data_IF_645730980026
#
_entry.id   IF_645730980026
#
_cell.length_a   1.000
_cell.length_b   1.000
_cell.length_c   1.000
_cell.angle_alpha   90.00
_cell.angle_beta   90.00
_cell.angle_gamma   90.00
#
_symmetry.space_group_name_H-M   'P 1'
#
loop_
_entity.id
_entity.type
_entity.pdbx_description
1 polymer ?
#
# COMPACT_ATOMS: atom_id res chain seq x y z
N UNK A 1 8.26 -1.70 6.89
CA UNK A 1 7.48 -0.74 7.80
C UNK A 1 6.01 -1.19 7.48
N UNK A 2 5.76 -1.71 8.40
CA UNK A 2 4.81 -2.35 8.67
C UNK A 2 3.14 -2.15 9.26
N UNK A 3 3.52 -0.54 9.12
CA UNK A 3 2.23 0.27 9.83
C UNK A 3 1.97 1.57 9.46
N UNK A 4 0.55 2.04 9.71
CA UNK A 4 0.10 3.74 9.31
C UNK A 4 1.52 4.59 9.20
N UNK A 5 1.49 5.42 8.20
CA UNK A 5 2.58 6.53 8.69
C UNK A 5 2.34 7.49 9.97
N UNK A 6 2.69 7.74 10.17
CA UNK A 6 3.09 8.99 11.44
C UNK A 6 1.78 9.99 11.53
N UNK A 7 1.73 10.68 10.43
CA UNK A 7 1.09 11.56 9.78
C UNK A 7 -0.54 11.12 9.88
N UNK A 8 -0.49 10.17 9.52
CA UNK A 8 -1.99 9.38 8.95
C UNK A 8 -2.59 9.15 10.40
N UNK A 9 -1.81 8.71 11.64
CA UNK A 9 -2.13 7.93 12.68
C UNK A 9 -2.59 9.47 13.40
N UNK A 10 -1.71 10.50 13.49
CA UNK A 10 -2.22 11.89 14.02
C UNK A 10 -3.39 12.22 13.57
N UNK A 11 -3.54 12.25 12.59
CA UNK A 11 -4.93 12.60 11.99
C UNK A 11 -6.01 11.45 12.19
N UNK A 12 -6.07 10.39 12.78
CA UNK A 12 -6.75 9.19 12.77
C UNK A 12 -7.03 9.67 14.47
N UNK A 13 -6.13 10.25 15.23
CA UNK A 13 -5.98 10.50 16.93
C UNK A 13 -7.27 12.10 16.78
N UNK A 14 -6.95 13.07 15.66
CA UNK A 14 -7.00 14.21 15.85
C UNK A 14 -8.71 13.66 15.44
N UNK A 15 -9.49 13.01 14.76
CA UNK A 15 -10.90 12.74 14.12
C UNK A 15 -11.39 11.91 15.58
N UNK A 16 -10.60 10.94 16.05
CA UNK A 16 -11.34 10.47 17.20
C UNK A 16 -11.79 11.49 18.68
N UNK A 17 -10.34 12.49 18.63
CA UNK A 17 -10.61 13.51 19.76
C UNK A 17 -11.73 14.45 19.21
N UNK A 18 -12.00 15.15 18.41
CA UNK A 18 -12.83 15.76 17.51
C UNK A 18 -14.65 14.94 17.62
N UNK A 19 -14.36 14.14 17.94
CA UNK A 19 -15.34 12.72 17.93
C UNK A 19 -16.56 13.07 16.60
N UNK A 20 -15.63 13.13 15.45
CA UNK A 20 -15.98 13.49 14.10
C UNK A 20 -16.72 12.21 13.33
N UNK A 21 -16.29 11.12 13.65
CA UNK A 21 -17.03 9.81 13.19
C UNK A 21 -17.64 9.55 14.17
N UNK A 22 -19.36 8.72 13.03
CA UNK A 22 -20.15 8.39 14.09
C UNK A 22 -20.52 6.79 13.71
N UNK A 23 -21.17 6.28 14.56
CA UNK A 23 -21.65 5.17 14.15
C UNK A 23 -22.10 3.94 13.02
N UNK A 24 -22.51 5.41 12.28
CA UNK A 24 -22.95 5.12 10.53
C UNK A 24 -21.64 4.81 9.95
N UNK A 25 -20.79 6.11 10.32
CA UNK A 25 -20.01 6.07 9.07
C UNK A 25 -19.16 4.56 8.98
N UNK A 26 -18.81 4.41 7.45
CA UNK A 26 -18.35 2.69 7.22
C UNK A 26 -17.03 3.12 6.66
N UNK A 27 -15.67 2.82 7.32
CA UNK A 27 -14.59 2.75 7.04
C UNK A 27 -13.84 1.74 5.97
N UNK A 28 -13.46 2.39 4.90
CA UNK A 28 -12.62 1.28 3.63
C UNK A 28 -11.19 1.84 3.87
N UNK A 29 -10.48 1.06 3.55
CA UNK A 29 -8.83 1.22 3.39
C UNK A 29 -8.75 0.48 2.39
N UNK A 30 -7.13 1.48 1.42
CA UNK A 30 -6.32 0.50 0.77
C UNK A 30 -4.66 1.37 1.20
N UNK A 31 -4.18 -0.04 1.38
CA UNK A 31 -2.66 -0.17 1.72
C UNK A 31 -2.05 -0.43 0.85
N UNK A 32 -0.76 0.06 0.47
CA UNK A 32 0.39 -0.25 -0.41
C UNK A 32 1.59 0.04 0.31
N UNK A 33 2.67 -0.81 0.37
CA UNK A 33 4.03 -0.92 0.50
C UNK A 33 4.94 -1.69 -0.80
N UNK A 34 6.33 -1.21 -0.38
CA UNK A 34 7.32 -1.63 -1.46
C UNK A 34 7.73 -2.71 -1.24
N UNK A 35 6.89 -3.70 -0.71
CA UNK A 35 6.97 -5.62 -0.80
C UNK A 35 6.38 -5.60 -1.78
N UNK A 36 6.88 -7.56 -2.59
CA UNK A 36 6.16 -7.53 -3.39
C UNK A 36 4.57 -8.25 -3.17
N UNK A 37 4.45 -9.07 -1.98
CA UNK A 37 3.60 -9.59 -1.29
C UNK A 37 2.95 -8.66 -0.58
N UNK A 38 1.34 -8.58 -1.57
CA UNK A 38 0.29 -7.75 -0.60
C UNK A 38 -0.29 -8.12 0.93
N UNK A 39 0.19 -9.01 1.22
CA UNK A 39 0.12 -10.04 2.77
C UNK A 39 1.08 -9.27 3.62
N UNK A 40 2.03 -8.50 3.21
CA UNK A 40 2.82 -7.54 3.67
C UNK A 40 2.00 -6.42 4.37
N UNK A 41 0.78 -6.11 3.76
CA UNK A 41 -0.43 -4.93 4.56
C UNK A 41 -1.15 -5.14 5.64
N UNK A 42 -0.86 -6.30 6.10
CA UNK A 42 -2.19 -6.91 6.71
C UNK A 42 -2.26 -6.31 8.13
N UNK A 43 -0.88 -5.94 8.73
CA UNK A 43 -1.12 -5.33 9.65
C UNK A 43 -1.34 -3.76 9.87
N UNK A 44 -1.02 -2.97 8.66
CA UNK A 44 -1.69 -1.42 8.36
C UNK A 44 -3.22 -1.42 8.77
N UNK A 45 -3.62 -2.56 7.40
CA UNK A 45 -5.20 -2.68 7.61
C UNK A 45 -5.70 -2.92 9.07
N UNK A 46 -4.72 -3.81 9.38
CA UNK A 46 -5.43 -4.45 11.31
C UNK A 46 -5.55 -2.88 12.19
N UNK A 47 -4.78 -2.30 11.93
CA UNK A 47 -4.42 -0.61 12.74
C UNK A 47 -5.72 -0.06 12.59
N UNK A 48 -6.17 0.02 10.81
CA UNK A 48 -7.23 1.12 10.82
C UNK A 48 -8.57 0.15 11.17
N UNK A 49 -8.80 -1.00 11.22
CA UNK A 49 -9.53 -1.78 11.51
C UNK A 49 -9.96 -1.82 13.08
N UNK A 50 -8.67 -1.92 14.01
CA UNK A 50 -8.81 -1.38 15.42
C UNK A 50 -9.06 0.06 15.75
N UNK A 51 -8.72 0.95 14.72
CA UNK A 51 -9.41 2.40 15.18
C UNK A 51 -10.76 2.58 14.10
N UNK A 52 -10.84 1.96 14.03
CA UNK A 52 -12.76 1.85 13.43
C UNK A 52 -13.47 1.81 14.34
N UNK A 53 -12.96 0.47 15.35
CA UNK A 53 -13.68 -0.15 16.33
C UNK A 53 -13.95 1.14 17.37
N UNK A 54 -12.80 1.53 17.95
CA UNK A 54 -12.12 2.56 18.76
C UNK A 54 -13.75 3.80 18.59
N UNK A 55 -13.65 4.24 17.53
CA UNK A 55 -14.52 5.59 17.04
C UNK A 55 -16.02 4.98 16.65
N UNK A 56 -16.09 3.57 17.18
CA UNK A 56 -17.58 3.04 17.09
C UNK A 56 -17.93 3.00 15.72
N UNK A 57 -17.74 2.82 14.94
CA UNK A 57 -17.55 2.95 13.17
C UNK A 57 -17.77 1.54 12.98
N UNK A 58 -18.32 1.32 11.57
CA UNK A 58 -18.52 0.09 10.88
C UNK A 58 -17.02 -0.18 9.99
N UNK A 59 -16.98 -1.24 10.32
CA UNK A 59 -15.50 -1.85 9.17
C UNK A 59 -16.33 -1.96 8.05
N UNK A 60 -15.83 -1.50 6.73
CA UNK A 60 -16.32 -1.67 5.29
C UNK A 60 -15.16 -2.96 5.09
N UNK A 61 -14.31 -2.58 4.35
CA UNK A 61 -12.89 -3.50 3.75
C UNK A 61 -11.80 -2.94 3.72
N UNK A 62 -10.63 -3.58 3.94
CA UNK A 62 -8.86 -3.33 3.12
C UNK A 62 -8.75 -4.24 1.90
N UNK A 63 -7.90 -3.31 1.39
CA UNK A 63 -7.29 -4.04 0.07
C UNK A 63 -5.95 -3.44 0.65
N UNK A 64 -4.83 -4.84 0.41
CA UNK A 64 -3.44 -5.00 0.61
C UNK A 64 -2.82 -5.02 -0.59
N UNK A 65 -2.36 -3.91 -1.19
CA UNK A 65 -1.38 -4.34 -2.74
C UNK A 65 0.34 -4.37 -2.66
N UNK A 66 -0.07 -5.10 -3.37
CA UNK A 66 1.85 -5.49 -3.31
C UNK A 66 2.78 -4.88 -4.73
N UNK A 67 3.64 -4.43 -4.80
CA UNK A 67 4.43 -4.26 -5.58
C UNK A 67 4.11 -2.97 -5.96
N UNK A 68 4.46 -1.99 -4.74
CA UNK A 68 3.73 -0.61 -4.91
C UNK A 68 5.16 0.58 -5.55
N UNK A 69 6.28 0.33 -5.94
CA UNK A 69 7.30 0.87 -6.38
C UNK A 69 6.75 0.38 -7.93
N UNK A 70 6.08 -0.64 -8.36
CA UNK A 70 6.15 -0.98 -9.82
C UNK A 70 4.42 -0.34 -10.37
N UNK A 71 3.34 0.44 -9.74
CA UNK A 71 2.62 1.23 -10.15
C UNK A 71 2.95 2.23 -10.95
N UNK A 72 3.93 2.82 -10.30
CA UNK A 72 4.86 4.31 -10.54
C UNK A 72 4.82 4.22 -12.21
N UNK A 73 5.54 3.13 -12.33
CA UNK A 73 5.98 2.67 -13.65
C UNK A 73 5.09 2.22 -15.24
N UNK A 74 3.39 1.71 -14.35
CA UNK A 74 2.69 1.62 -15.27
C UNK A 74 1.31 2.55 -15.34
N UNK A 75 1.74 3.59 -15.79
CA UNK A 75 0.79 4.63 -15.72
C UNK A 75 -0.08 4.28 -16.95
N UNK A 76 1.06 3.95 -17.98
CA UNK A 76 0.20 3.49 -19.15
C UNK A 76 -0.71 2.27 -19.62
N UNK A 77 -0.37 0.98 -18.77
CA UNK A 77 -1.36 0.16 -18.41
C UNK A 77 -2.54 -0.06 -18.09
N UNK A 78 -3.70 0.05 -18.65
CA UNK A 78 -4.96 0.17 -18.42
C UNK A 78 -4.93 -1.17 -17.05
N UNK A 79 -6.09 -0.33 -16.26
CA UNK A 79 -7.00 -0.84 -14.82
C UNK A 79 -7.28 -2.64 -15.51
N UNK A 80 -6.52 -3.45 -14.34
CA UNK A 80 -7.39 -4.58 -14.78
C UNK A 80 -6.91 -5.70 -16.14
N UNK A 81 -5.51 -4.96 -16.50
CA UNK A 81 -4.70 -6.33 -17.79
C UNK A 81 -3.35 -5.79 -17.25
N UNK A 82 -2.56 -6.98 -17.90
CA UNK A 82 -1.09 -7.28 -17.25
C UNK A 82 -0.83 -7.26 -15.92
N UNK A 83 0.33 -6.48 -15.27
CA UNK A 83 0.69 -6.64 -14.05
C UNK A 83 -0.74 -5.79 -12.95
N UNK A 84 -1.06 -5.05 -13.89
CA UNK A 84 -2.48 -4.36 -12.87
C UNK A 84 -3.78 -4.93 -12.68
N UNK A 85 -3.77 -6.44 -13.31
CA UNK A 85 -5.41 -7.25 -13.18
C UNK A 85 -5.40 -7.46 -12.27
N UNK A 86 -5.13 -8.45 -10.92
CA UNK A 86 -5.38 -8.43 -9.88
C UNK A 86 -6.32 -7.14 -9.16
N UNK A 87 -5.05 -5.86 -9.52
CA UNK A 87 -5.31 -4.98 -8.79
C UNK A 87 -7.14 -4.05 -9.11
N UNK A 88 -7.26 -4.22 -10.93
CA UNK A 88 -8.64 -3.88 -11.70
C UNK A 88 -9.59 -4.72 -10.96
N UNK A 89 -9.71 -6.04 -11.11
CA UNK A 89 -10.47 -7.03 -9.59
C UNK A 89 -10.45 -6.84 -8.46
N UNK A 90 -9.77 -6.60 -7.72
CA UNK A 90 -9.71 -5.54 -6.29
C UNK A 90 -10.80 -4.66 -6.36
N UNK A 91 -10.08 -3.81 -6.95
CA UNK A 91 -10.81 -2.33 -7.29
C UNK A 91 -12.50 -2.22 -7.61
N UNK A 92 -12.60 -3.59 -8.49
CA UNK A 92 -13.53 -3.21 -9.08
C UNK A 92 -14.63 -4.16 -7.49
N UNK A 93 -14.29 -5.14 -7.11
CA UNK A 93 -15.32 -5.80 -6.03
C UNK A 93 -15.17 -4.52 -4.95
N UNK A 94 -14.14 -4.11 -4.69
CA UNK A 94 -14.15 -2.50 -3.24
C UNK A 94 -15.25 -1.72 -4.14
N UNK A 95 -14.77 -0.94 -4.93
CA UNK A 95 -16.13 -0.14 -5.56
C UNK A 95 -17.40 -0.71 -5.63
N UNK A 96 -17.91 -1.57 -5.47
CA UNK A 96 -19.28 -2.07 -5.30
C UNK A 96 -19.55 -1.97 -3.95
N UNK A 97 -18.37 -2.37 -3.18
CA UNK A 97 -18.32 -2.78 -1.78
C UNK A 97 -18.94 -1.44 -1.06
N UNK A 98 -18.29 -0.49 -1.39
CA UNK A 98 -18.31 1.38 -1.16
C UNK A 98 -19.77 2.22 -1.38
N UNK A 99 -19.97 1.64 -2.36
CA UNK A 99 -21.25 2.11 -2.94
C UNK A 99 -22.74 1.70 -2.55
N UNK A 100 -22.72 -0.19 -1.84
CA UNK A 100 -23.38 -0.46 -1.23
C UNK A 100 -23.63 -0.25 0.14
N UNK A 101 -22.39 0.26 0.66
CA UNK A 101 -22.03 0.56 2.44
C UNK A 101 -21.92 -1.17 2.57
N UNK A 102 -21.36 -2.14 1.68
CA UNK A 102 -21.29 -3.40 2.73
C UNK A 102 -19.75 -3.67 3.05
N UNK A 103 -19.64 -4.26 3.94
CA UNK A 103 -18.86 -5.12 4.18
C UNK A 103 -18.55 -6.19 3.62
N UNK A 104 -17.28 -6.35 3.83
CA UNK A 104 -16.36 -7.56 2.92
C UNK A 104 -15.05 -8.22 3.90
N UNK A 105 -14.59 -8.92 3.53
CA UNK A 105 -13.32 -9.83 3.98
C UNK A 105 -12.16 -8.88 3.31
N UNK A 106 -10.67 -8.63 3.84
CA UNK A 106 -10.28 -8.17 3.76
C UNK A 106 -8.89 -8.71 2.14
N UNK A 107 -8.87 -7.41 1.64
CA UNK A 107 -8.30 -8.84 -0.23
C UNK A 107 -6.34 -8.55 -0.12
N UNK A 108 -5.80 -9.13 0.34
CA UNK A 108 -4.28 -8.74 -0.24
C UNK A 108 -3.85 -9.60 -1.60
N UNK A 109 -3.61 -8.79 -2.38
CA UNK A 109 -2.93 -9.44 -3.88
C UNK A 109 -2.00 -9.10 -4.34
N UNK A 110 -1.02 -9.52 -4.84
CA UNK A 110 0.18 -9.45 -5.97
C UNK A 110 0.04 -8.66 -7.24
N UNK A 111 0.69 -8.14 -7.81
CA UNK A 111 1.11 -8.53 -8.87
C UNK A 111 1.39 -9.23 -10.07
N UNK A 112 0.45 -8.86 -11.28
CA UNK A 112 0.63 -10.10 -12.02
C UNK A 112 1.69 -9.81 -13.29
N UNK A 113 3.01 -9.48 -12.09
CA UNK A 113 4.46 -9.68 -12.64
C UNK A 113 5.47 -10.32 -11.74
N UNK A 114 6.74 -10.95 -13.12
CA UNK A 114 7.01 -12.07 -11.99
C UNK A 114 8.18 -11.28 -11.29
N UNK A 115 8.58 -11.90 -9.75
CA UNK A 115 9.06 -11.38 -8.80
C UNK A 115 10.41 -11.26 -8.85
N UNK A 116 11.42 -12.50 -9.73
CA UNK A 116 12.42 -11.81 -10.41
C UNK A 116 12.80 -10.36 -10.69
N UNK A 117 11.51 -10.48 -11.55
CA UNK A 117 11.95 -8.90 -12.68
C UNK A 117 11.68 -7.65 -11.55
N UNK A 118 10.76 -7.72 -10.72
CA UNK A 118 10.57 -6.92 -9.63
C UNK A 118 11.50 -6.49 -9.21
N UNK A 119 12.66 -7.60 -8.41
CA UNK A 119 13.89 -7.35 -7.74
C UNK A 119 14.94 -6.88 -8.79
N UNK A 120 14.86 -7.22 -9.41
CA UNK A 120 16.18 -6.83 -10.57
C UNK A 120 15.69 -5.82 -11.01
N UNK A 121 14.68 -5.09 -11.63
CA UNK A 121 14.45 -3.88 -11.89
C UNK A 121 14.64 -2.92 -10.31
N UNK A 122 14.34 -3.39 -9.40
CA UNK A 122 14.74 -2.54 -7.86
C UNK A 122 16.18 -2.06 -8.20
N UNK A 123 16.61 -3.72 -8.27
CA UNK A 123 18.34 -3.22 -8.17
C UNK A 123 18.62 -2.12 -9.07
N UNK A 124 18.79 -3.02 -10.48
CA UNK A 124 19.15 -1.32 -11.95
C UNK A 124 19.03 -0.26 -11.93
N UNK A 125 17.46 0.19 -10.94
CA UNK A 125 17.23 2.03 -10.80
C UNK A 125 17.82 2.36 -9.59
N UNK A 126 18.59 1.41 -8.53
CA UNK A 126 19.60 2.45 -7.94
C UNK A 126 20.81 2.54 -8.76
N UNK A 127 21.34 1.76 -9.67
CA UNK A 127 22.59 1.55 -10.00
C UNK A 127 21.92 2.92 -11.48
N UNK A 128 20.86 3.12 -11.78
CA UNK A 128 20.85 3.77 -12.87
C UNK A 128 20.75 5.53 -11.91
N UNK A 129 20.34 5.69 -10.76
CA UNK A 129 20.11 6.54 -10.07
C UNK A 129 21.76 6.99 -9.76
N UNK A 130 22.42 6.21 -9.25
CA UNK A 130 23.93 6.14 -8.90
C UNK A 130 24.40 6.81 -10.11
N UNK A 131 25.05 6.71 -11.38
CA UNK A 131 25.20 7.23 -12.01
C UNK A 131 24.74 8.61 -12.54
N UNK A 132 23.84 8.75 -12.75
CA UNK A 132 23.20 9.87 -12.70
C UNK A 132 23.77 10.80 -11.51
N UNK A 133 23.86 10.66 -10.33
CA UNK A 133 24.60 11.64 -9.62
C UNK A 133 26.19 11.32 -9.19
N UNK A 134 26.71 10.89 -10.75
CA UNK A 134 27.98 10.67 -10.94
C UNK A 134 28.76 9.93 -9.78
N UNK A 135 27.81 8.85 -8.95
CA UNK A 135 28.70 7.96 -8.07
C UNK A 135 28.67 6.44 -9.11
N UNK A 136 29.74 5.50 -8.68
CA UNK A 136 30.38 4.37 -9.44
C UNK A 136 29.89 3.55 -8.37
N UNK A 137 29.92 2.20 -9.24
CA UNK A 137 28.77 1.37 -8.21
C UNK A 137 29.48 0.92 -6.91
N UNK A 138 30.87 0.38 -6.63
CA UNK A 138 31.39 0.91 -5.72
C UNK A 138 31.14 2.05 -4.22
N UNK A 139 30.20 2.54 -4.79
CA UNK A 139 30.01 4.03 -3.46
C UNK A 139 28.59 3.76 -3.41
N UNK A 140 27.61 3.03 -3.63
CA UNK A 140 26.75 2.58 -3.53
C UNK A 140 26.58 1.44 -2.48
N UNK A 141 28.13 1.31 -1.91
CA UNK A 141 28.07 0.38 -0.91
C UNK A 141 29.19 1.20 0.64
N UNK A 142 29.60 1.62 0.31
CA UNK A 142 30.37 2.71 1.65
C UNK A 142 29.39 2.77 2.17
N UNK A 143 30.05 3.00 3.62
CA UNK A 143 29.33 2.78 4.34
C UNK A 143 29.19 4.54 5.30
N UNK A 144 28.45 4.94 5.72
CA UNK A 144 28.40 6.77 6.20
C UNK A 144 29.60 6.58 7.21
N UNK A 145 29.99 5.90 7.74
CA UNK A 145 30.81 5.83 9.03
C UNK A 145 32.02 4.76 8.85
N UNK A 146 32.85 4.90 8.97
CA UNK A 146 33.78 4.27 9.30
C UNK A 146 34.18 3.70 10.65
N UNK A 147 33.53 2.29 11.30
CA UNK A 147 33.70 1.80 12.51
C UNK A 147 35.12 1.35 12.85
#
# INVERSE_FOLDING_TARGET
MDGIPSNLLSLLVNLENGKLINSKAKIYCIVNNGFFEGVQNHLAISQIRCWTKKVNAQWGQGIGVGGGELLSHLKKVPLGQGPLKNLGIALEKFSKNILSLKSDEDICINPNYPRILYFLQANVSWFMIARKNKLKFKDLFKKIYNK
#
